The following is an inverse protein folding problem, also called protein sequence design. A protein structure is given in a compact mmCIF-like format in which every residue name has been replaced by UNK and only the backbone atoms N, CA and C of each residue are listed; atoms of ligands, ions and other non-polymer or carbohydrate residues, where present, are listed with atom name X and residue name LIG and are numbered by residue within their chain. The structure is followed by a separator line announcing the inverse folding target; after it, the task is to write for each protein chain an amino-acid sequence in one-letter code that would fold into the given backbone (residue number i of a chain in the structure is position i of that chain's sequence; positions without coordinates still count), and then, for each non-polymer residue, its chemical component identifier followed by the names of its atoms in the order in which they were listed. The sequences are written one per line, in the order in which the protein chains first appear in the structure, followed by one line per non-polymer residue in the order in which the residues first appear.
data_IF_162050800026
#
_entry.id   IF_162050800026
#
_cell.length_a   1.000
_cell.length_b   1.000
_cell.length_c   1.000
_cell.angle_alpha   90.00
_cell.angle_beta   90.00
_cell.angle_gamma   90.00
#
_symmetry.space_group_name_H-M   'P 1'
#
loop_
_entity.id
_entity.type
_entity.pdbx_description
1 polymer ?
#
# COMPACT_ATOMS: atom_id res chain seq x y z
N UNK A 1 23.82 -2.79 14.35
CA UNK A 1 22.20 -3.10 13.01
C UNK A 1 23.36 -2.38 12.08
N UNK A 2 22.90 -3.17 10.86
CA UNK A 2 23.28 -3.16 9.60
C UNK A 2 23.03 -1.47 9.00
N UNK A 3 22.09 -0.71 9.35
CA UNK A 3 22.29 0.68 8.70
C UNK A 3 22.96 1.42 8.88
N UNK A 4 22.95 1.66 10.65
CA UNK A 4 24.40 2.49 11.41
C UNK A 4 25.68 1.93 10.69
N UNK A 5 25.94 0.66 10.70
CA UNK A 5 27.64 0.87 10.23
C UNK A 5 27.44 0.79 8.45
N UNK A 6 26.99 0.56 7.46
CA UNK A 6 27.09 1.01 6.33
C UNK A 6 26.90 2.25 5.80
N UNK A 7 26.08 3.23 6.65
CA UNK A 7 25.50 4.62 6.63
C UNK A 7 24.68 4.29 5.58
N UNK A 8 23.79 3.49 5.37
CA UNK A 8 22.60 3.49 4.13
C UNK A 8 21.98 2.90 4.11
N UNK A 9 20.48 3.05 3.95
CA UNK A 9 19.27 2.87 4.23
C UNK A 9 18.62 2.64 2.97
N UNK A 10 18.27 1.17 3.11
CA UNK A 10 17.74 0.32 1.87
C UNK A 10 16.10 0.25 1.87
N UNK A 11 15.45 1.09 1.52
CA UNK A 11 14.04 1.55 1.53
C UNK A 11 13.43 0.63 0.03
N UNK A 12 12.32 -0.41 0.77
CA UNK A 12 11.28 -1.15 -0.38
C UNK A 12 10.39 0.30 -1.16
N UNK A 13 10.74 0.15 -1.92
CA UNK A 13 9.81 1.05 -2.67
C UNK A 13 8.71 0.27 -3.64
N UNK A 14 7.24 0.36 -3.52
CA UNK A 14 6.49 -0.57 -4.15
C UNK A 14 5.62 0.81 -5.32
N UNK A 15 5.75 0.52 -6.58
CA UNK A 15 5.21 1.30 -7.80
C UNK A 15 3.76 1.51 -7.23
N UNK A 16 3.35 2.22 -6.38
CA UNK A 16 1.57 1.89 -6.33
C UNK A 16 1.45 3.43 -5.75
N UNK A 17 1.05 4.12 -6.76
CA UNK A 17 0.44 5.60 -6.43
C UNK A 17 -0.51 5.75 -5.43
N UNK A 18 -0.75 6.51 -4.34
CA UNK A 18 0.13 7.57 -3.70
C UNK A 18 1.37 7.30 -2.99
N UNK A 19 1.78 6.32 -3.00
CA UNK A 19 2.81 5.48 -2.03
C UNK A 19 3.98 5.94 -2.37
N UNK A 20 4.52 5.22 -4.08
CA UNK A 20 5.97 5.59 -4.70
C UNK A 20 5.32 5.28 -6.10
N UNK A 21 6.08 5.74 -7.11
CA UNK A 21 6.07 5.59 -8.33
C UNK A 21 7.80 6.25 -8.27
N UNK A 22 7.83 6.03 -10.27
CA UNK A 22 9.22 5.92 -10.52
C UNK A 22 8.81 7.02 -11.73
N UNK A 23 8.88 8.16 -11.72
CA UNK A 23 9.09 8.99 -13.63
C UNK A 23 9.69 7.94 -14.37
N UNK A 24 9.43 7.53 -14.98
CA UNK A 24 10.17 7.03 -16.51
C UNK A 24 11.14 7.79 -17.12
N UNK A 25 10.98 9.42 -17.29
CA UNK A 25 11.64 10.06 -17.38
C UNK A 25 13.06 10.31 -17.06
N UNK A 26 12.82 10.62 -15.55
CA UNK A 26 13.89 10.98 -14.99
C UNK A 26 14.74 9.99 -13.89
N UNK A 27 13.80 8.83 -14.28
CA UNK A 27 13.94 7.26 -13.02
C UNK A 27 13.78 7.87 -11.57
N UNK A 28 13.55 9.44 -11.20
CA UNK A 28 13.36 9.45 -10.19
C UNK A 28 11.79 8.75 -9.09
N UNK A 29 11.84 8.85 -7.73
CA UNK A 29 10.96 8.29 -7.03
C UNK A 29 10.15 9.47 -6.55
N UNK A 30 9.21 9.58 -6.67
CA UNK A 30 8.09 10.30 -5.80
C UNK A 30 6.99 9.65 -4.69
N UNK A 31 6.58 10.35 -4.47
CA UNK A 31 5.59 9.83 -3.30
C UNK A 31 5.49 9.97 -1.78
N UNK A 32 4.72 9.15 -1.24
CA UNK A 32 4.90 8.78 0.69
C UNK A 32 6.08 8.02 0.95
N UNK A 33 6.37 7.23 0.60
CA UNK A 33 7.67 6.48 0.69
C UNK A 33 8.99 7.13 0.58
N UNK A 34 9.18 8.36 -0.51
CA UNK A 34 10.00 8.44 -0.74
C UNK A 34 10.51 9.62 0.49
N UNK A 35 9.14 10.81 0.75
CA UNK A 35 9.21 11.58 2.11
C UNK A 35 9.49 10.80 2.84
N UNK A 36 8.85 9.78 3.38
CA UNK A 36 9.02 8.95 4.82
C UNK A 36 10.69 8.12 4.81
N UNK A 37 11.30 7.89 3.73
CA UNK A 37 12.48 7.38 3.60
C UNK A 37 13.23 8.50 3.76
N UNK A 38 13.23 9.44 3.28
CA UNK A 38 14.02 10.86 3.27
C UNK A 38 14.32 11.46 4.80
N UNK A 39 13.00 11.42 5.27
CA UNK A 39 13.08 12.43 7.00
C UNK A 39 13.39 10.94 8.00
N UNK A 40 13.22 10.08 7.72
CA UNK A 40 13.81 8.55 8.42
C UNK A 40 15.51 8.54 8.13
N UNK A 41 16.09 8.66 6.93
CA UNK A 41 17.52 8.37 6.91
C UNK A 41 17.73 9.84 7.45
N UNK A 42 16.85 11.16 7.41
CA UNK A 42 18.04 12.53 8.17
C UNK A 42 17.83 12.41 9.49
N UNK A 43 16.62 11.58 10.09
CA UNK A 43 16.90 11.68 11.67
C UNK A 43 18.36 10.52 11.95
N UNK A 44 18.39 9.72 11.06
CA UNK A 44 19.49 8.47 11.37
C UNK A 44 21.01 8.98 10.99
N UNK A 45 20.96 10.12 10.25
CA UNK A 45 22.27 10.66 10.05
C UNK A 45 22.73 9.52 8.35
N UNK A 46 22.45 8.84 7.96
CA UNK A 46 22.69 7.84 6.88
C UNK A 46 21.99 8.68 5.41
N UNK A 47 22.73 7.86 4.33
CA UNK A 47 21.91 7.89 2.92
C UNK A 47 21.15 6.69 2.88
N UNK A 48 20.35 7.09 1.67
CA UNK A 48 19.36 6.16 1.78
C UNK A 48 18.74 5.64 0.17
N UNK A 49 18.53 4.85 -0.26
CA UNK A 49 17.78 4.29 -1.67
C UNK A 49 16.63 3.73 -1.74
N UNK A 50 15.43 3.57 -2.52
CA UNK A 50 14.65 3.25 -3.13
C UNK A 50 15.02 1.66 -3.86
N UNK A 51 14.33 0.82 -3.37
CA UNK A 51 15.05 -0.49 -4.34
C UNK A 51 13.44 -1.30 -4.92
N UNK A 52 13.57 -1.38 -6.05
CA UNK A 52 12.15 -1.38 -6.58
C UNK A 52 11.93 -2.83 -6.16
N UNK A 53 10.43 -3.02 -5.76
CA UNK A 53 9.85 -4.50 -4.83
C UNK A 53 8.33 -4.17 -5.51
N UNK A 54 7.55 -5.45 -4.79
CA UNK A 54 5.61 -5.70 -5.13
C UNK A 54 5.68 -6.05 -3.05
N UNK A 55 4.11 -5.40 -3.11
CA UNK A 55 3.69 -5.79 -2.21
C UNK A 55 3.85 -7.22 -1.78
N UNK A 56 3.65 -8.35 -2.72
CA UNK A 56 3.89 -9.45 -3.13
C UNK A 56 4.67 -10.05 -2.82
N UNK A 57 6.22 -9.44 -2.83
CA UNK A 57 7.74 -9.98 -2.78
C UNK A 57 8.31 -9.22 -1.35
N UNK A 58 7.58 -8.38 -0.50
CA UNK A 58 8.32 -7.34 0.34
C UNK A 58 9.00 -8.40 1.23
N UNK A 59 7.91 -9.20 2.13
CA UNK A 59 8.54 -9.87 2.77
C UNK A 59 9.83 -10.72 2.37
N UNK A 60 9.80 -11.22 1.40
CA UNK A 60 11.34 -11.63 0.88
C UNK A 60 12.33 -10.93 0.89
N UNK A 61 12.24 -9.36 0.27
CA UNK A 61 12.91 -8.57 0.13
C UNK A 61 13.38 -8.15 1.25
N UNK A 62 13.00 -8.20 2.43
CA UNK A 62 13.27 -7.82 3.69
C UNK A 62 14.45 -8.62 4.25
N UNK A 63 13.34 -10.36 4.18
CA UNK A 63 14.15 -11.33 5.11
C UNK A 63 15.64 -11.86 4.02
N UNK A 64 16.04 -11.48 3.21
CA UNK A 64 17.28 -11.92 1.97
C UNK A 64 17.87 -10.41 2.16
N UNK A 65 17.59 -9.37 3.05
CA UNK A 65 18.34 -7.64 3.10
C UNK A 65 18.41 -7.39 2.22
N UNK A 66 17.64 -7.79 0.93
CA UNK A 66 17.50 -6.72 0.08
C UNK A 66 17.45 -5.43 0.30
N UNK A 67 16.47 -5.03 0.97
CA UNK A 67 16.03 -3.96 2.11
C UNK A 67 16.24 -3.97 3.70
N UNK A 68 16.11 -2.76 4.02
CA UNK A 68 15.96 -2.92 5.50
C UNK A 68 14.70 -2.81 6.06
N UNK A 69 13.64 -1.45 5.44
CA UNK A 69 12.45 -0.90 5.58
C UNK A 69 11.88 -1.36 4.34
N UNK A 70 10.50 -2.27 4.60
CA UNK A 70 9.55 -1.54 3.52
C UNK A 70 8.40 -0.53 4.26
N UNK A 71 8.18 0.30 4.16
CA UNK A 71 7.29 1.55 4.55
C UNK A 71 5.69 0.93 3.77
N UNK A 72 4.70 1.48 5.69
CA UNK A 72 3.47 1.31 4.73
C UNK A 72 2.52 -0.15 4.52
N UNK A 73 3.29 -1.65 4.92
CA UNK A 73 3.25 -2.92 4.45
C UNK A 73 2.02 -3.49 5.87
N UNK A 74 0.43 -3.77 5.56
CA UNK A 74 0.22 -4.43 6.54
C UNK A 74 0.83 -5.82 7.08
N UNK A 75 0.38 -5.69 8.20
CA UNK A 75 1.25 -6.68 9.05
C UNK A 75 0.17 -8.23 9.03
N UNK A 76 -0.23 -8.30 7.79
CA UNK A 76 -0.67 -9.85 7.90
C UNK A 76 0.02 -11.30 8.72
N UNK A 77 -1.14 -11.97 9.62
CA UNK A 77 -0.58 -13.21 9.57
C UNK A 77 0.52 -13.91 9.25
N UNK A 78 0.35 -14.30 7.89
CA UNK A 78 1.17 -15.12 7.34
C UNK A 78 2.83 -14.10 6.86
N UNK A 79 2.42 -12.77 7.08
CA UNK A 79 4.13 -11.60 7.02
C UNK A 79 4.58 -12.08 8.55
N UNK A 80 3.94 -11.71 9.46
CA UNK A 80 4.22 -11.45 10.63
C UNK A 80 4.97 -12.65 11.15
N UNK A 81 4.60 -13.99 10.58
CA UNK A 81 5.73 -14.60 11.01
C UNK A 81 7.02 -14.58 10.09
N UNK A 82 7.17 -13.93 9.38
CA UNK A 82 8.53 -13.62 8.70
C UNK A 82 9.22 -12.75 8.89
N UNK A 83 8.68 -12.22 9.35
CA UNK A 83 9.39 -10.24 9.42
C UNK A 83 8.52 -9.79 10.84
N UNK A 84 9.44 -8.60 11.10
CA UNK A 84 8.91 -7.85 12.03
C UNK A 84 8.15 -6.49 12.00
N UNK A 85 7.37 -5.90 12.66
CA UNK A 85 6.23 -4.66 12.18
C UNK A 85 6.64 -3.94 13.78
N UNK A 86 7.03 -2.26 12.73
CA UNK A 86 7.04 -1.01 13.71
C UNK A 86 5.96 0.15 13.75
N UNK A 87 5.51 0.62 14.19
CA UNK A 87 4.49 1.60 14.07
C UNK A 87 2.96 1.21 14.53
N UNK A 88 1.63 1.54 14.24
CA UNK A 88 1.42 1.52 13.15
C UNK A 88 1.64 2.71 12.84
N UNK A 89 2.06 3.14 11.26
CA UNK A 89 1.97 4.32 10.23
C UNK A 89 0.53 5.12 9.74
N UNK A 90 -0.30 4.04 9.14
CA UNK A 90 -1.56 5.07 9.40
C UNK A 90 -2.48 3.44 9.24
N UNK A 91 -3.81 4.35 9.18
CA UNK A 91 -5.06 3.01 9.02
C UNK A 91 -5.25 3.13 7.53
N UNK A 92 -5.49 2.00 6.48
CA UNK A 92 -5.88 1.82 5.49
C UNK A 92 -7.20 1.59 5.39
N UNK A 93 -7.65 2.18 4.41
CA UNK A 93 -9.13 1.79 4.06
C UNK A 93 -9.42 1.25 2.75
N UNK A 94 -10.53 0.31 2.40
CA UNK A 94 -10.47 -0.48 1.54
C UNK A 94 -11.69 -0.47 0.57
N UNK A 95 -11.77 -0.73 -0.31
CA UNK A 95 -13.14 -0.55 -1.65
C UNK A 95 -13.17 -1.36 -2.71
N UNK A 96 -13.98 -1.43 -3.16
CA UNK A 96 -14.60 -2.33 -4.74
C UNK A 96 -14.16 -0.87 -5.38
N UNK A 97 -13.04 -1.61 -7.17
CA UNK A 97 -13.47 -0.89 -8.10
C UNK A 97 -13.66 -1.91 -8.88
N UNK A 98 -14.98 -1.73 -9.91
CA UNK A 98 -15.45 -2.75 -10.54
C UNK A 98 -15.66 -2.08 -11.89
N UNK A 99 -15.54 -2.62 -13.17
CA UNK A 99 -15.39 -1.88 -14.70
C UNK A 99 -17.13 -2.02 -14.89
N UNK A 100 -17.17 -1.37 -15.97
CA UNK A 100 -18.52 -0.78 -16.37
C UNK A 100 -19.74 -1.54 -16.48
N UNK A 101 -19.70 -2.48 -16.61
CA UNK A 101 -20.65 -3.79 -16.51
C UNK A 101 -21.36 -4.47 -15.00
N UNK A 102 -21.11 -3.82 -13.97
CA UNK A 102 -20.80 -4.14 -12.32
C UNK A 102 -21.65 -3.28 -11.76
N UNK A 103 -22.52 -3.80 -11.61
CA UNK A 103 -23.60 -2.86 -10.44
C UNK A 103 -22.94 -2.59 -9.26
N UNK A 104 -22.85 -1.03 -8.88
CA UNK A 104 -22.44 -0.88 -7.56
C UNK A 104 -22.92 -1.92 -6.74
N UNK A 105 -22.55 -2.23 -5.19
CA UNK A 105 -22.71 -2.88 -4.37
C UNK A 105 -22.77 -2.03 -2.93
N UNK A 106 -23.49 -2.05 -2.35
CA UNK A 106 -23.57 -1.49 -0.53
C UNK A 106 -23.08 -2.39 -0.04
N UNK A 107 -22.86 -3.82 0.21
CA UNK A 107 -22.11 -4.52 0.96
C UNK A 107 -21.12 -5.97 0.77
N UNK A 108 -20.67 -6.28 1.64
CA UNK A 108 -19.10 -6.90 0.82
C UNK A 108 -20.13 -8.70 0.77
N UNK A 109 -20.93 -8.50 1.34
CA UNK A 109 -21.68 -9.74 1.26
C UNK A 109 -22.69 -9.88 -0.21
N UNK A 110 -23.07 -9.09 -0.89
CA UNK A 110 -23.48 -8.13 -1.77
C UNK A 110 -22.16 -8.71 -3.49
N UNK A 111 -20.97 -8.50 -2.70
CA UNK A 111 -19.98 -8.70 -3.39
C UNK A 111 -19.53 -10.23 -3.39
N UNK A 112 -20.02 -10.73 -2.35
CA UNK A 112 -19.76 -12.10 -2.17
C UNK A 112 -20.75 -13.18 -3.07
N UNK A 113 -20.22 -13.27 -4.44
CA UNK A 113 -20.92 -13.99 -5.40
C UNK A 113 -20.23 -14.35 -6.67
N UNK A 114 -20.07 -16.18 -6.48
CA UNK A 114 -19.66 -16.77 -7.47
C UNK A 114 -19.57 -16.76 -8.59
N UNK A 115 -20.52 -16.22 -9.34
CA UNK A 115 -20.76 -14.87 -10.27
C UNK A 115 -19.46 -13.96 -10.70
N UNK A 116 -19.10 -13.53 -9.60
CA UNK A 116 -18.09 -12.12 -9.60
C UNK A 116 -17.11 -12.68 -9.75
N UNK A 117 -16.16 -11.96 -10.70
CA UNK A 117 -14.72 -12.45 -10.89
C UNK A 117 -13.90 -11.34 -10.64
N UNK A 118 -13.27 -11.31 -9.28
CA UNK A 118 -12.50 -10.77 -8.49
C UNK A 118 -10.96 -10.51 -8.53
N UNK A 119 -10.40 -9.84 -9.30
CA UNK A 119 -8.78 -9.91 -9.74
C UNK A 119 -7.97 -9.34 -8.25
N UNK A 120 -7.16 -10.37 -7.70
CA UNK A 120 -6.47 -10.41 -6.90
C UNK A 120 -4.90 -10.66 -6.81
N UNK A 121 -4.02 -9.89 -6.15
CA UNK A 121 -2.60 -10.08 -6.63
C UNK A 121 -2.10 -11.00 -5.45
N UNK A 122 -1.16 -12.12 -6.01
CA UNK A 122 -0.60 -13.32 -5.23
C UNK A 122 -0.19 -12.40 -3.92
N UNK A 123 -0.01 -12.59 -2.84
CA UNK A 123 1.22 -12.28 -1.50
C UNK A 123 0.69 -11.29 -1.23
N UNK A 124 -0.63 -10.50 -1.54
CA UNK A 124 -0.75 -8.98 -1.17
C UNK A 124 -2.16 -8.97 0.05
N UNK A 125 -1.78 -8.30 0.84
CA UNK A 125 -3.22 -8.23 1.81
C UNK A 125 -4.46 -8.33 1.16
N UNK A 126 -4.33 -8.03 -0.16
CA UNK A 126 -5.74 -7.51 -0.68
C UNK A 126 -6.27 -9.21 -0.48
N UNK A 127 -5.43 -10.01 -1.24
CA UNK A 127 -5.92 -11.39 -1.18
C UNK A 127 -6.38 -12.05 -0.19
N UNK A 128 -5.64 -12.07 1.60
CA UNK A 128 -6.15 -12.33 2.04
C UNK A 128 -7.93 -11.92 2.83
N UNK A 129 -7.98 -10.72 2.79
CA UNK A 129 -9.19 -9.30 2.68
C UNK A 129 -10.18 -9.98 1.75
N UNK A 130 -9.89 -10.39 0.44
CA UNK A 130 -10.88 -10.53 -0.27
C UNK A 130 -11.36 -11.91 0.02
N UNK A 131 -10.27 -13.08 0.39
CA UNK A 131 -10.93 -13.93 0.78
C UNK A 131 -11.72 -13.85 2.20
N UNK A 132 -11.33 -13.25 2.91
CA UNK A 132 -12.51 -13.08 4.31
C UNK A 132 -13.58 -12.37 3.92
N UNK A 133 -13.82 -11.69 3.12
CA UNK A 133 -14.92 -10.71 2.81
C UNK A 133 -15.93 -11.46 1.48
N UNK A 134 -15.09 -11.77 1.04
CA UNK A 134 -16.41 -12.37 -0.34
C UNK A 134 -15.33 -13.98 -0.70
N UNK A 135 -15.57 -15.02 0.46
CA UNK A 135 -14.60 -16.20 0.35
C UNK A 135 -15.65 -17.36 -1.27
N UNK A 136 -17.39 -16.68 -1.18
CA UNK A 136 -17.36 -17.56 -2.66
C UNK A 136 -17.57 -16.19 -4.26
N UNK A 137 -16.61 -15.78 -4.18
CA UNK A 137 -16.59 -14.72 -5.25
C UNK A 137 -15.32 -15.47 -5.82
N UNK A 138 -15.43 -15.59 -7.34
CA UNK A 138 -14.27 -16.25 -8.33
C UNK A 138 -13.29 -15.08 -8.44
N UNK A 139 -12.24 -16.20 -7.78
CA UNK A 139 -10.73 -15.02 -7.35
C UNK A 139 -9.90 -15.48 -8.78
N UNK A 140 -9.86 -14.76 -9.62
CA UNK A 140 -8.62 -14.60 -10.86
C UNK A 140 -7.39 -13.98 -10.23
N UNK A 141 -6.53 -15.09 -9.81
CA UNK A 141 -5.10 -14.78 -8.82
C UNK A 141 -4.70 -13.70 -10.47
N UNK A 142 -3.79 -13.27 -9.79
CA UNK A 142 -2.89 -12.25 -10.53
C UNK A 142 -1.27 -12.17 -10.05
N UNK A 143 0.09 -12.02 -10.86
CA UNK A 143 1.18 -12.26 -10.52
C UNK A 143 1.67 -11.12 -9.64
N UNK A 144 2.70 -11.36 -9.18
CA UNK A 144 2.86 -9.88 -7.86
C UNK A 144 3.55 -8.52 -8.88
N UNK A 145 3.50 -8.41 -9.70
CA UNK A 145 3.75 -7.58 -10.77
C UNK A 145 2.69 -7.32 -11.58
N UNK A 146 1.57 -7.87 -11.68
CA UNK A 146 0.52 -7.85 -12.49
C UNK A 146 -0.61 -6.49 -11.96
N UNK A 147 -1.01 -6.00 -13.02
CA UNK A 147 -2.28 -4.23 -12.72
C UNK A 147 -3.71 -4.89 -12.45
N UNK A 148 -4.16 -5.09 -11.43
CA UNK A 148 -5.58 -5.60 -11.01
C UNK A 148 -6.42 -4.29 -12.27
N UNK A 149 -5.99 -3.23 -11.95
CA UNK A 149 -7.06 -2.06 -12.83
C UNK A 149 -7.42 -2.96 -14.49
N UNK A 150 -5.73 -3.33 -14.68
CA UNK A 150 -5.74 -3.57 -16.10
C UNK A 150 -7.12 -5.56 -16.13
N UNK A 151 -6.55 -5.94 -15.51
CA UNK A 151 -7.74 -6.86 -15.83
C UNK A 151 -9.10 -6.85 -15.56
N UNK A 152 -9.82 -5.68 -14.94
CA UNK A 152 -11.11 -5.27 -14.78
C UNK A 152 -11.16 -4.34 -16.36
N UNK A 153 -10.05 -3.87 -16.68
CA UNK A 153 -10.29 -2.71 -17.94
C UNK A 153 -10.64 -3.51 -19.18
N UNK A 154 -9.67 -4.71 -19.37
CA UNK A 154 -9.77 -5.99 -20.50
C UNK A 154 -11.14 -6.65 -20.33
N UNK A 155 -11.64 -6.65 -18.96
CA UNK A 155 -12.79 -7.83 -19.15
C UNK A 155 -12.36 -9.09 -18.34
N UNK A 156 -11.11 -9.23 -18.09
CA UNK A 156 -10.50 -10.52 -17.32
C UNK A 156 -11.02 -10.45 -16.04
N UNK A 157 -11.52 -9.97 -15.13
CA UNK A 157 -11.95 -9.77 -14.27
C UNK A 157 -13.36 -8.56 -14.13
N UNK A 158 -14.09 -8.56 -12.97
CA UNK A 158 -15.31 -7.84 -13.05
C UNK A 158 -14.94 -6.46 -12.01
N UNK A 159 -14.10 -7.07 -11.16
CA UNK A 159 -13.95 -6.19 -10.09
C UNK A 159 -12.54 -6.20 -9.10
N UNK A 160 -11.79 -5.31 -8.66
CA UNK A 160 -10.88 -5.61 -7.43
C UNK A 160 -11.12 -4.74 -6.09
N UNK A 161 -10.33 -5.46 -5.30
CA UNK A 161 -9.99 -5.01 -3.92
C UNK A 161 -9.25 -3.91 -4.28
N UNK A 162 -9.10 -2.77 -3.76
CA UNK A 162 -8.01 -1.66 -3.36
C UNK A 162 -8.15 -0.65 -2.12
N UNK A 163 -6.89 -0.23 -1.95
CA UNK A 163 -6.97 0.65 -0.89
C UNK A 163 -8.01 2.25 -2.00
N UNK A 164 -8.10 2.75 -0.59
CA UNK A 164 -9.18 3.98 -1.15
C UNK A 164 -8.59 4.74 -1.78
N UNK A 165 -7.34 5.59 -1.76
CA UNK A 165 -6.74 6.56 -2.74
C UNK A 165 -5.83 6.18 -3.97
N UNK A 166 -5.42 4.28 -3.77
CA UNK A 166 -4.87 3.35 -4.80
C UNK A 166 -6.03 3.80 -5.85
N UNK A 167 -7.54 3.38 -5.36
CA UNK A 167 -8.56 3.24 -6.17
C UNK A 167 -9.13 4.54 -7.17
N UNK A 168 -9.02 5.75 -5.84
CA UNK A 168 -9.36 6.67 -6.71
C UNK A 168 -8.39 7.59 -7.90
N UNK A 169 -6.96 7.27 -7.75
CA UNK A 169 -6.05 7.58 -8.80
C UNK A 169 -6.69 6.43 -10.23
N UNK A 170 -6.54 5.21 -9.83
CA UNK A 170 -6.82 4.28 -10.61
C UNK A 170 -8.01 4.98 -11.65
N UNK A 171 -9.28 5.04 -10.98
CA UNK A 171 -10.26 5.79 -11.45
C UNK A 171 -10.16 6.97 -12.37
N UNK A 172 -9.57 7.88 -12.05
CA UNK A 172 -9.22 9.12 -12.62
C UNK A 172 -8.42 9.00 -13.98
N UNK A 173 -7.60 7.74 -13.91
CA UNK A 173 -6.51 7.35 -14.61
C UNK A 173 -7.35 6.20 -15.94
N UNK A 174 -8.41 5.98 -15.60
CA UNK A 174 -8.76 4.96 -16.84
C UNK A 174 -10.18 5.44 -16.52
N UNK A 175 -10.69 5.72 -17.43
CA UNK A 175 -12.21 5.79 -17.71
C UNK A 175 -13.22 4.62 -18.34
N UNK A 176 -12.06 3.67 -18.51
CA UNK A 176 -12.85 2.35 -18.66
C UNK A 176 -13.17 1.69 -17.40
N UNK A 177 -12.67 2.02 -16.07
CA UNK A 177 -13.59 1.33 -14.71
C UNK A 177 -14.71 2.15 -14.72
N UNK A 178 -15.33 1.14 -14.38
CA UNK A 178 -16.89 1.89 -14.41
C UNK A 178 -17.27 2.53 -13.20
N UNK A 179 -16.75 1.99 -12.09
CA UNK A 179 -16.90 3.40 -10.61
C UNK A 179 -15.58 2.55 -9.38
N UNK A 180 -16.32 2.97 -8.49
CA UNK A 180 -15.84 2.89 -6.80
C UNK A 180 -16.98 2.79 -5.76
N UNK A 181 -17.06 1.75 -5.16
CA UNK A 181 -18.10 1.69 -3.80
C UNK A 181 -16.95 1.46 -2.80
N UNK A 182 -17.40 1.75 -1.44
CA UNK A 182 -17.04 1.66 0.06
C UNK A 182 -18.04 0.39 0.36
N UNK A 183 -18.05 -1.07 0.47
CA UNK A 183 -19.29 -1.67 0.90
C UNK A 183 -19.12 -1.61 2.69
N UNK A 184 -19.82 -1.90 2.78
CA UNK A 184 -20.48 -2.02 4.79
C UNK A 184 -20.13 -3.38 4.88
N UNK A 185 -19.79 -3.69 6.23
CA UNK A 185 -19.04 -2.81 7.02
C UNK A 185 -17.81 -1.96 6.38
N UNK A 186 -17.48 -1.04 6.93
CA UNK A 186 -16.38 -0.22 6.26
C UNK A 186 -14.70 -1.43 6.90
N UNK A 187 -13.92 -1.94 5.90
CA UNK A 187 -12.62 -2.89 6.03
C UNK A 187 -11.44 -1.79 6.16
N UNK A 188 -10.70 -2.02 6.98
CA UNK A 188 -9.73 -1.20 7.09
C UNK A 188 -8.72 -2.00 7.83
N UNK A 189 -7.53 -2.12 7.61
CA UNK A 189 -6.16 -2.29 8.05
C UNK A 189 -5.44 -1.69 8.95
N UNK A 190 -4.70 -1.47 9.50
CA UNK A 190 -3.21 -0.50 9.86
C UNK A 190 -2.46 -1.20 9.40
N UNK A 191 -0.96 -0.23 8.68
CA UNK A 191 -0.44 -0.14 7.95
C UNK A 191 1.02 -0.10 9.20
N UNK A 192 2.17 -0.72 8.47
CA UNK A 192 3.37 -0.43 9.50
C UNK A 192 4.82 -0.32 8.69
N UNK A 193 5.74 -0.24 9.40
CA UNK A 193 6.90 0.03 8.60
C UNK A 193 7.66 -2.20 8.70
N UNK A 194 7.89 -2.39 7.90
CA UNK A 194 7.97 -3.87 7.65
C UNK A 194 9.67 -3.69 7.93
N UNK A 195 10.15 -5.16 8.71
CA UNK A 195 11.80 -5.07 8.93
C UNK A 195 12.17 -6.42 8.99
N UNK A 196 13.36 -6.72 8.94
CA UNK A 196 14.30 -7.96 9.48
C UNK A 196 13.94 -8.39 10.59
N UNK A 197 13.24 -9.41 11.16
CA UNK A 197 13.41 -10.16 12.29
C UNK A 197 14.67 -10.33 13.10
N UNK A 198 15.22 -9.25 13.50
CA UNK A 198 16.62 -9.52 14.49
C UNK A 198 16.40 -9.48 15.99
N UNK A 199 17.60 -10.24 16.60
CA UNK A 199 17.68 -9.96 18.39
C UNK A 199 18.07 -8.50 18.54
N UNK A 200 18.72 -7.93 17.76
CA UNK A 200 19.04 -6.68 18.20
C UNK A 200 17.74 -5.53 17.86
N UNK A 201 17.31 -4.95 18.69
CA UNK A 201 15.98 -4.71 18.28
C UNK A 201 15.79 -2.73 17.94
N UNK A 202 16.86 -2.14 18.59
CA UNK A 202 17.31 -0.57 18.26
C UNK A 202 17.03 0.22 17.36
N UNK A 203 17.34 -0.59 15.48
CA UNK A 203 16.31 -0.29 14.79
C UNK A 203 14.99 -0.38 14.62
N UNK A 204 14.86 -1.47 14.91
CA UNK A 204 12.81 -1.70 15.38
C UNK A 204 12.56 -0.78 15.81
N UNK A 205 12.50 -0.60 16.91
CA UNK A 205 12.77 0.20 18.09
C UNK A 205 12.31 1.94 17.92
N UNK A 206 13.36 2.16 17.06
CA UNK A 206 13.35 3.64 16.73
C UNK A 206 12.30 3.83 15.06
N UNK A 207 12.50 2.73 14.68
CA UNK A 207 11.95 3.05 13.58
C UNK A 207 10.06 3.06 14.09
N UNK A 208 9.87 2.38 14.79
CA UNK A 208 8.45 2.86 16.07
C UNK A 208 7.91 3.64 16.44
N UNK A 209 9.19 3.98 17.21
CA UNK A 209 8.96 5.71 18.02
C UNK A 209 9.01 6.35 16.76
N UNK A 210 9.77 6.68 15.60
CA UNK A 210 9.60 7.58 14.83
C UNK A 210 8.54 7.55 13.86
N UNK A 211 7.46 6.48 13.78
CA UNK A 211 6.29 6.32 13.05
C UNK A 211 5.24 7.35 13.50
N UNK A 212 5.33 6.55 15.39
CA UNK A 212 4.10 7.19 16.37
C UNK A 212 4.73 8.37 16.20
N UNK A 213 5.44 9.26 15.94
CA UNK A 213 5.82 10.58 16.56
C UNK A 213 5.07 11.30 15.57
N UNK A 214 5.83 10.76 13.87
CA UNK A 214 4.75 11.78 13.20
C UNK A 214 3.32 11.25 12.57
N UNK A 215 2.94 9.90 12.96
CA UNK A 215 1.86 9.81 12.76
C UNK A 215 0.79 11.09 13.63
N UNK A 216 1.30 10.71 15.11
CA UNK A 216 0.37 11.85 16.16
C UNK A 216 0.41 12.97 15.79
N UNK A 217 1.45 13.97 15.41
CA UNK A 217 2.10 15.07 15.33
C UNK A 217 1.64 15.69 13.60
N UNK A 218 0.84 14.29 13.10
CA UNK A 218 0.13 15.03 11.49
C UNK A 218 1.20 14.96 10.55
N UNK A 219 2.55 14.72 10.80
CA UNK A 219 3.32 14.63 9.88
C UNK A 219 3.26 13.58 8.72
N UNK A 220 2.69 12.43 8.80
CA UNK A 220 2.86 11.48 8.30
C UNK A 220 1.38 11.98 7.06
N UNK A 221 0.44 12.25 7.71
CA UNK A 221 -0.92 13.08 7.07
C UNK A 221 0.22 13.91 5.74
N UNK A 222 0.26 15.19 6.27
CA UNK A 222 0.84 16.28 5.81
C UNK A 222 1.73 15.99 4.55
N UNK A 223 2.38 14.65 4.66
CA UNK A 223 2.84 14.17 3.59
C UNK A 223 2.26 13.30 2.15
N UNK A 224 1.49 13.03 3.04
CA UNK A 224 0.36 11.95 2.48
C UNK A 224 -0.09 12.96 1.35
N UNK A 225 -1.00 13.90 2.15
CA UNK A 225 -1.73 14.90 1.46
C UNK A 225 -0.60 16.02 0.16
N UNK A 226 0.64 15.92 0.92
CA UNK A 226 1.55 16.59 -0.28
C UNK A 226 1.72 15.72 -1.87
N UNK A 227 2.02 14.21 -1.48
CA UNK A 227 2.13 13.46 -2.26
C UNK A 227 1.05 13.60 -2.85
N UNK A 228 0.04 13.00 -2.86
CA UNK A 228 -1.56 13.65 -3.15
C UNK A 228 -1.29 14.25 -4.48
N UNK A 229 -1.34 15.72 -3.98
CA UNK A 229 -1.90 16.90 -4.49
C UNK A 229 -0.45 17.15 -5.30
N UNK A 230 0.56 17.40 -5.15
CA UNK A 230 2.11 17.87 -5.82
C UNK A 230 2.36 16.84 -6.67
N UNK A 231 2.76 15.45 -6.50
CA UNK A 231 3.10 14.62 -6.79
C UNK A 231 2.24 13.50 -8.17
N UNK A 232 1.11 13.65 -7.88
CA UNK A 232 -0.47 12.95 -8.59
C UNK A 232 -1.19 13.55 -9.11
N UNK A 233 -1.22 15.19 -8.55
CA UNK A 233 -2.17 15.67 -9.39
C UNK A 233 -3.91 15.95 -8.48
N UNK A 234 -3.96 15.56 -7.86
CA UNK A 234 -4.97 14.81 -7.44
C UNK A 234 -5.29 16.17 -6.49
N UNK A 235 -6.83 16.78 -6.75
CA UNK A 235 -7.13 18.03 -6.47
C UNK A 235 -7.68 18.26 -4.85
N UNK A 236 -6.93 19.49 -4.34
CA UNK A 236 -7.17 19.10 -2.78
C UNK A 236 -8.39 18.96 -2.30
N UNK A 237 -9.68 19.80 -3.14
CA UNK A 237 -10.72 19.49 -2.60
C UNK A 237 -11.38 18.47 -2.74
N UNK A 238 -10.99 17.14 -3.44
CA UNK A 238 -11.52 15.88 -3.58
C UNK A 238 -11.18 15.19 -2.42
N UNK A 239 -10.42 16.04 -0.79
CA UNK A 239 -10.05 15.39 0.62
C UNK A 239 -10.86 15.85 1.11
N UNK A 240 -11.13 14.90 2.08
CA UNK A 240 -12.39 15.39 3.31
C UNK A 240 -11.07 16.14 4.27
N UNK A 241 -12.11 17.00 4.53
CA UNK A 241 -11.02 17.87 5.66
C UNK A 241 -11.06 17.49 6.94
N UNK A 242 -11.96 16.12 7.59
CA UNK A 242 -11.57 15.45 8.91
C UNK A 242 -10.44 14.21 8.06
N UNK A 243 -10.22 14.02 6.97
CA UNK A 243 -9.47 12.94 6.66
C UNK A 243 -7.94 12.91 7.64
N UNK A 244 -8.06 11.47 8.46
CA UNK A 244 -6.59 11.41 9.07
C UNK A 244 -6.17 9.99 8.99
N UNK A 245 -5.36 9.61 9.06
CA UNK A 245 -4.11 8.46 8.23
C UNK A 245 -4.05 7.92 9.69
#
# INVERSE_FOLDING_TARGET
DKVMRTGKLMVGCVPNPPFASVDPSSSEWKGLHVKMASDLAEQMGVEWECVNTTWGNAALAIQTGKVDVVMTLSATPARAKAITFAGPVYQQSYMMVYGQNVEPKQTWTEYDNPDLRVAIVTGTSNEQLADSLMPNATKVKLAPNSSPSLAVTSGRADAYLSSLFTGMIALGKNPNIGGLSIPEPAATTLAYAGMRNEPDRRFTDFVGWWAEWNRNNGTIENWFRDALVNDFGVPSDMMPDDFKM
#
